data_IF_395166528316
#
_entry.id   IF_395166528316
#
_cell.length_a   1.000
_cell.length_b   1.000
_cell.length_c   1.000
_cell.angle_alpha   90.00
_cell.angle_beta   90.00
_cell.angle_gamma   90.00
#
_symmetry.space_group_name_H-M   'P 1'
#
loop_
_entity.id
_entity.type
_entity.pdbx_description
1 polymer ?
#
# COMPACT_ATOMS: atom_id res chain seq x y z
N UNK A 1 -8.09 -12.25 0.67
CA UNK A 1 -7.03 -12.31 0.78
C UNK A 1 -6.12 -12.75 -0.34
N UNK A 2 -5.79 -11.49 -1.11
CA UNK A 2 -4.81 -12.56 -2.57
C UNK A 2 -3.24 -12.68 -2.17
N UNK A 3 -3.28 -13.82 -1.97
CA UNK A 3 -1.56 -14.13 -2.30
C UNK A 3 -0.61 -12.65 -3.58
N UNK A 4 0.15 -12.75 -2.42
CA UNK A 4 1.52 -12.29 -3.86
C UNK A 4 1.62 -11.06 -4.61
N UNK A 5 1.41 -10.04 -4.10
CA UNK A 5 2.26 -8.86 -4.53
C UNK A 5 2.37 -7.50 -3.01
N UNK A 6 3.64 -7.92 -2.89
CA UNK A 6 4.01 -6.41 -1.71
C UNK A 6 3.19 -5.30 -2.54
N UNK A 7 2.93 -4.48 -1.82
CA UNK A 7 2.95 -2.98 -2.49
C UNK A 7 4.08 -2.15 -2.65
N UNK A 8 4.59 -1.77 -3.55
CA UNK A 8 5.27 -0.44 -3.46
C UNK A 8 5.35 0.33 -2.92
N UNK A 9 4.30 0.82 -2.22
CA UNK A 9 4.16 2.04 -1.40
C UNK A 9 3.38 1.43 0.16
N UNK A 10 3.62 2.12 0.72
CA UNK A 10 3.54 2.39 2.94
C UNK A 10 2.19 1.89 2.76
N UNK A 11 1.12 1.14 1.81
CA UNK A 11 -0.03 0.83 2.40
C UNK A 11 -0.38 -0.62 2.58
N UNK A 12 0.69 -1.54 2.64
CA UNK A 12 0.18 -3.08 3.09
C UNK A 12 -0.52 -3.00 4.25
N UNK A 13 -0.29 -2.02 4.97
CA UNK A 13 -1.14 -2.53 6.64
C UNK A 13 -2.32 -1.73 6.06
N UNK A 14 -2.35 -0.94 5.56
CA UNK A 14 -4.24 -0.88 5.26
C UNK A 14 -4.94 -1.63 4.63
N UNK A 15 -6.40 -2.00 4.92
CA UNK A 15 -6.58 -2.68 4.11
C UNK A 15 -7.34 -1.99 3.25
N UNK A 16 -7.36 -2.49 1.65
CA UNK A 16 -7.48 -2.44 0.55
C UNK A 16 -9.59 -2.42 0.44
N UNK A 17 -9.84 -1.01 -0.05
CA UNK A 17 -11.16 -0.83 -0.10
C UNK A 17 -11.48 -1.46 -1.24
N UNK A 18 -12.92 -2.06 -0.99
CA UNK A 18 -13.66 -3.16 -1.84
C UNK A 18 -14.65 -1.58 -1.80
N UNK A 19 -15.77 -1.96 -3.38
CA UNK A 19 -17.05 -1.17 -3.33
C UNK A 19 -18.15 -1.53 -2.75
N UNK A 20 -18.15 -3.22 -1.80
CA UNK A 20 -19.25 -3.46 -1.07
C UNK A 20 -18.66 -3.26 0.16
N UNK A 21 -17.60 -3.27 0.61
CA UNK A 21 -17.08 -2.18 1.64
C UNK A 21 -17.57 -1.15 2.03
N UNK A 22 -17.14 -0.06 1.04
CA UNK A 22 -17.45 1.22 0.69
C UNK A 22 -19.41 1.60 0.84
N UNK A 23 -19.96 0.56 0.96
CA UNK A 23 -21.66 0.74 0.75
C UNK A 23 -21.67 -0.03 2.39
N UNK A 24 -21.01 -1.01 2.70
CA UNK A 24 -21.04 -0.89 4.14
C UNK A 24 -21.09 0.05 4.92
N UNK A 25 -19.97 0.87 4.99
CA UNK A 25 -19.56 1.91 5.57
C UNK A 25 -21.11 3.26 6.21
N UNK A 26 -21.49 3.18 5.16
CA UNK A 26 -22.63 3.86 5.28
C UNK A 26 -23.75 3.99 6.50
N UNK A 27 -23.56 2.67 6.66
CA UNK A 27 -24.34 2.07 7.51
C UNK A 27 -23.58 1.07 9.38
N UNK A 28 -22.12 1.48 9.14
CA UNK A 28 -21.68 0.69 10.01
C UNK A 28 -21.20 1.80 11.18
N UNK A 29 -22.30 2.27 12.19
CA UNK A 29 -22.08 2.91 13.13
C UNK A 29 -21.56 2.52 14.34
N UNK A 30 -20.90 1.27 14.63
CA UNK A 30 -20.42 0.57 15.35
C UNK A 30 -18.61 0.21 15.13
N UNK A 31 -18.80 0.84 13.62
CA UNK A 31 -17.09 0.43 13.26
C UNK A 31 -16.46 -0.70 12.88
N UNK A 32 -17.76 -1.78 12.72
CA UNK A 32 -17.18 -2.95 12.78
C UNK A 32 -16.38 -3.65 11.55
N UNK A 33 -16.85 -2.61 10.24
CA UNK A 33 -16.08 -2.99 8.74
C UNK A 33 -14.37 -1.93 8.98
N UNK A 34 -14.11 -1.55 9.88
CA UNK A 34 -13.07 -0.91 10.10
C UNK A 34 -11.44 -2.10 10.52
N UNK A 35 -11.16 -2.60 9.43
CA UNK A 35 -9.96 -3.79 9.76
C UNK A 35 -9.11 -3.52 9.38
N UNK A 36 -7.73 -3.76 9.75
CA UNK A 36 -6.13 -3.22 9.14
C UNK A 36 -5.58 -4.71 9.27
N UNK A 37 -5.03 -4.69 7.96
CA UNK A 37 -3.66 -6.15 7.90
C UNK A 37 -2.77 -5.74 8.81
N UNK A 38 -2.57 -7.18 9.24
CA UNK A 38 -1.58 -7.40 10.13
C UNK A 38 -0.41 -7.98 9.29
N UNK A 39 1.13 -7.83 10.50
CA UNK A 39 2.19 -8.19 10.36
C UNK A 39 2.68 -9.29 10.78
N UNK A 40 3.72 -10.44 10.77
CA UNK A 40 4.48 -11.16 11.84
C UNK A 40 4.49 -10.71 13.16
N UNK A 41 5.64 -9.66 13.15
CA UNK A 41 5.80 -8.60 14.32
C UNK A 41 5.93 -6.90 13.76
N UNK A 42 6.14 -6.40 14.54
CA UNK A 42 6.19 -4.52 15.01
C UNK A 42 7.24 -4.50 13.80
N UNK A 43 8.57 -5.43 14.12
CA UNK A 43 9.63 -5.20 12.93
C UNK A 43 9.82 -5.76 11.98
N UNK A 44 8.93 -6.22 11.47
CA UNK A 44 8.39 -6.85 10.18
C UNK A 44 7.61 -5.63 9.74
N UNK A 45 6.40 -5.25 10.45
CA UNK A 45 5.76 -3.96 9.59
C UNK A 45 6.67 -2.71 9.32
N UNK A 46 7.79 -2.50 10.02
CA UNK A 46 8.58 -1.57 10.29
C UNK A 46 9.73 -1.47 8.57
N UNK A 47 10.14 -3.27 8.80
CA UNK A 47 10.92 -3.02 7.77
C UNK A 47 10.48 -3.36 6.42
N UNK A 48 9.02 -3.52 6.03
CA UNK A 48 8.29 -3.63 4.60
C UNK A 48 7.73 -2.25 4.34
N UNK A 49 7.69 -1.20 5.70
CA UNK A 49 7.10 0.00 5.19
C UNK A 49 8.65 0.60 4.62
N UNK A 50 9.70 0.89 5.45
CA UNK A 50 11.19 1.03 4.80
C UNK A 50 11.19 0.49 3.59
N UNK A 51 11.36 -0.73 3.32
CA UNK A 51 11.25 -1.39 2.17
C UNK A 51 10.60 -0.45 1.01
N UNK A 52 9.16 -0.07 1.59
CA UNK A 52 8.61 -0.08 0.24
C UNK A 52 8.67 2.08 0.13
N UNK A 53 9.10 2.44 0.99
CA UNK A 53 9.33 3.58 0.60
C UNK A 53 10.69 3.90 -0.47
N UNK A 54 11.42 3.21 -0.39
CA UNK A 54 13.25 2.84 -0.85
C UNK A 54 12.49 2.42 -2.70
N UNK A 55 11.55 1.47 -2.72
CA UNK A 55 10.86 1.13 -3.87
C UNK A 55 10.49 2.32 -4.25
N UNK A 56 9.50 3.14 -4.14
CA UNK A 56 8.68 4.35 -4.88
C UNK A 56 9.99 5.49 -4.83
N UNK A 57 10.71 5.80 -4.35
CA UNK A 57 11.70 6.51 -4.36
C UNK A 57 12.74 6.37 -5.42
N UNK A 58 13.13 4.68 -5.80
CA UNK A 58 14.11 3.94 -6.81
C UNK A 58 12.94 4.44 -8.10
N UNK A 59 11.46 4.17 -8.51
CA UNK A 59 10.65 4.05 -9.03
C UNK A 59 10.76 5.51 -9.97
N UNK A 60 10.45 6.40 -9.05
CA UNK A 60 10.24 7.85 -8.89
C UNK A 60 11.48 8.63 -9.97
N UNK A 61 12.51 7.89 -9.54
CA UNK A 61 14.07 8.10 -10.37
C UNK A 61 14.40 7.45 -11.71
N UNK A 62 14.06 6.43 -11.73
CA UNK A 62 13.79 5.65 -12.91
C UNK A 62 13.16 6.10 -14.20
N UNK A 63 11.73 6.66 -13.09
CA UNK A 63 10.57 7.64 -14.59
C UNK A 63 10.74 9.15 -14.22
N UNK A 64 11.97 9.46 -13.36
CA UNK A 64 12.63 11.07 -13.99
C UNK A 64 13.84 10.30 -15.35
N UNK A 65 14.34 9.35 -15.49
CA UNK A 65 15.57 9.54 -15.92
C UNK A 65 14.75 9.08 -17.38
N UNK A 66 13.98 8.23 -17.65
CA UNK A 66 13.08 7.83 -18.92
C UNK A 66 12.71 9.01 -19.61
N UNK A 67 11.97 9.71 -18.75
CA UNK A 67 11.36 10.90 -19.39
C UNK A 67 12.75 11.92 -19.74
N UNK A 68 13.77 12.09 -19.15
CA UNK A 68 15.00 12.62 -20.06
C UNK A 68 15.07 11.84 -20.57
N UNK A 69 15.83 11.06 -21.20
CA UNK A 69 16.50 10.61 -22.13
C UNK A 69 15.14 10.16 -23.17
N UNK A 70 13.64 10.54 -23.43
CA UNK A 70 12.77 10.70 -24.17
C UNK A 70 12.57 11.85 -24.68
N UNK A 71 13.38 13.09 -24.00
CA UNK A 71 12.96 14.66 -24.61
C UNK A 71 14.75 14.77 -25.29
N UNK A 72 15.52 14.07 -25.27
CA UNK A 72 16.66 13.78 -26.49
C UNK A 72 16.75 13.30 -27.34
#
# INVERSE_FOLDING_TARGET
MSEGYESIYSEYLFARPSFLEGVGRIVDFTNMLEKYNSSSSTKAADLRAIRADWNAVGSDIQQAIEQVNKKI
#
